data_IF_086957376749
#
_entry.id   IF_086957376749
#
_cell.length_a   1.000
_cell.length_b   1.000
_cell.length_c   1.000
_cell.angle_alpha   90.00
_cell.angle_beta   90.00
_cell.angle_gamma   90.00
#
_symmetry.space_group_name_H-M   'P 1'
#
loop_
_entity.id
_entity.type
_entity.pdbx_description
1 polymer ?
#
# COMPACT_ATOMS: atom_id res chain seq x y z
N UNK A 1 -30.91 -82.18 -15.09
CA UNK A 1 -29.29 -82.01 -15.81
C UNK A 1 -28.57 -80.96 -15.07
N UNK A 2 -28.01 -81.52 -14.03
CA UNK A 2 -26.31 -81.10 -13.92
C UNK A 2 -26.28 -79.53 -13.04
N UNK A 3 -25.14 -79.37 -12.49
CA UNK A 3 -24.28 -79.95 -11.62
C UNK A 3 -24.55 -79.08 -10.85
N UNK A 4 -24.09 -79.03 -9.22
CA UNK A 4 -23.10 -79.66 -8.12
C UNK A 4 -21.67 -78.28 -8.91
N UNK A 5 -21.66 -77.67 -7.87
CA UNK A 5 -20.18 -77.27 -7.23
C UNK A 5 -20.36 -76.57 -5.92
N UNK A 6 -19.95 -76.55 -4.55
CA UNK A 6 -19.78 -76.47 -3.66
C UNK A 6 -18.31 -76.97 -3.51
N UNK A 7 -17.21 -75.28 -3.42
CA UNK A 7 -16.27 -75.55 -2.76
C UNK A 7 -15.88 -74.18 -1.73
N UNK A 8 -15.68 -74.36 -0.92
CA UNK A 8 -15.12 -73.42 0.48
C UNK A 8 -14.13 -72.40 0.03
N UNK A 9 -15.00 -71.34 0.87
CA UNK A 9 -14.10 -70.17 1.04
C UNK A 9 -13.84 -69.78 2.66
N UNK A 10 -12.46 -70.62 3.03
CA UNK A 10 -12.04 -69.84 4.71
C UNK A 10 -11.88 -68.87 4.72
N UNK A 11 -12.43 -68.35 6.14
CA UNK A 11 -12.29 -67.14 7.13
C UNK A 11 -10.99 -67.28 6.90
N UNK A 12 -10.17 -66.18 6.23
CA UNK A 12 -8.95 -65.53 6.72
C UNK A 12 -9.07 -63.82 7.14
N UNK A 13 -8.85 -63.75 8.58
CA UNK A 13 -9.27 -62.68 8.91
C UNK A 13 -7.99 -61.69 8.22
N UNK A 14 -8.02 -61.26 7.82
CA UNK A 14 -7.11 -60.03 7.16
C UNK A 14 -7.18 -58.95 8.27
N UNK A 15 -6.54 -58.64 9.02
CA UNK A 15 -5.83 -57.80 10.16
C UNK A 15 -5.08 -56.54 9.02
N UNK A 16 -5.66 -56.00 8.82
CA UNK A 16 -5.16 -54.09 8.13
C UNK A 16 -5.06 -53.51 9.61
N UNK A 17 -4.07 -53.48 10.87
CA UNK A 17 -2.94 -52.47 11.02
C UNK A 17 -3.21 -51.57 10.16
N UNK A 18 -3.04 -50.81 11.81
CA UNK A 18 -3.45 -49.21 11.52
C UNK A 18 -3.51 -48.51 10.60
N UNK A 19 -5.02 -48.00 10.26
CA UNK A 19 -5.37 -46.63 9.45
C UNK A 19 -3.73 -46.10 10.19
N UNK A 20 -2.89 -45.77 9.43
CA UNK A 20 -1.71 -44.30 9.10
C UNK A 20 -2.85 -43.56 8.40
N UNK A 21 -3.24 -42.74 9.87
CA UNK A 21 -3.71 -41.38 9.80
C UNK A 21 -2.07 -40.43 9.64
N UNK A 22 -1.95 -40.03 8.27
CA UNK A 22 -1.15 -39.11 8.27
C UNK A 22 -1.33 -38.11 8.61
N UNK A 23 -0.81 -37.78 9.65
CA UNK A 23 -0.63 -36.54 10.93
C UNK A 23 -0.38 -35.36 9.50
N UNK A 24 -1.39 -34.37 9.53
CA UNK A 24 -1.69 -33.52 8.29
C UNK A 24 -0.18 -32.59 8.53
N UNK A 25 0.79 -32.72 7.55
CA UNK A 25 1.51 -32.22 7.94
C UNK A 25 1.34 -30.48 7.40
N UNK A 26 1.33 -29.53 8.19
CA UNK A 26 1.31 -28.61 7.60
C UNK A 26 1.99 -27.58 7.21
N UNK A 27 3.78 -27.94 7.34
CA UNK A 27 4.69 -27.69 6.73
C UNK A 27 4.25 -27.88 5.41
N UNK A 28 4.30 -28.91 4.57
CA UNK A 28 3.96 -29.30 3.37
C UNK A 28 2.63 -28.41 2.67
N UNK A 29 1.71 -28.10 3.59
CA UNK A 29 0.37 -27.87 3.18
C UNK A 29 0.74 -25.75 2.98
N UNK A 30 1.88 -25.52 3.83
CA UNK A 30 1.29 -24.28 3.67
C UNK A 30 2.82 -23.41 2.52
N UNK A 31 3.98 -24.72 1.83
CA UNK A 31 5.13 -24.18 1.58
C UNK A 31 4.71 -24.17 0.08
N UNK A 32 5.65 -23.38 -0.05
CA UNK A 32 5.09 -22.60 -1.58
C UNK A 32 5.59 -21.36 -1.61
N UNK A 33 5.97 -20.69 -2.61
CA UNK A 33 6.71 -19.15 -3.56
C UNK A 33 4.99 -18.24 -3.23
N UNK A 34 5.31 -17.04 -2.37
CA UNK A 34 4.32 -15.78 -2.50
C UNK A 34 5.27 -14.24 -2.97
N UNK A 35 4.10 -13.97 -3.98
CA UNK A 35 4.74 -12.62 -4.06
C UNK A 35 3.90 -11.74 -3.96
N UNK A 36 4.05 -11.02 -3.71
CA UNK A 36 3.44 -9.44 -3.22
C UNK A 36 4.50 -8.02 -2.79
N UNK A 37 4.21 -7.27 -2.27
CA UNK A 37 5.00 -6.23 -1.82
C UNK A 37 5.19 -6.24 -0.35
N UNK A 38 6.47 -4.95 -0.23
CA UNK A 38 6.57 -4.87 1.50
C UNK A 38 5.98 -3.47 1.70
N UNK A 39 5.86 -3.25 3.06
CA UNK A 39 5.55 -1.93 3.56
C UNK A 39 6.20 -1.44 4.79
N UNK A 40 6.98 -0.72 5.25
CA UNK A 40 7.68 -0.25 6.09
C UNK A 40 7.33 0.94 7.07
N UNK A 41 7.17 0.86 7.83
CA UNK A 41 6.97 1.73 9.18
C UNK A 41 8.04 2.06 10.07
N UNK A 42 8.43 3.37 10.19
CA UNK A 42 9.20 3.53 11.69
C UNK A 42 9.12 4.87 12.45
N UNK A 43 9.87 5.45 13.04
CA UNK A 43 9.73 7.09 13.80
C UNK A 43 9.52 7.59 12.84
N UNK A 44 10.21 7.29 11.50
CA UNK A 44 10.08 9.00 10.61
C UNK A 44 9.60 8.83 9.24
N UNK A 45 8.42 7.42 8.90
CA UNK A 45 8.11 7.60 8.14
C UNK A 45 7.05 6.29 8.44
N UNK A 46 5.61 6.49 7.65
CA UNK A 46 4.57 5.04 7.66
C UNK A 46 4.57 5.06 6.48
N UNK A 47 4.24 3.83 6.29
CA UNK A 47 3.57 3.23 5.12
C UNK A 47 4.04 3.54 3.82
N UNK A 48 5.35 3.00 3.66
CA UNK A 48 6.34 3.54 2.64
C UNK A 48 6.74 2.13 1.94
N UNK A 49 6.84 2.08 0.83
CA UNK A 49 6.89 0.71 -0.25
C UNK A 49 8.94 0.76 -0.09
N UNK A 50 9.39 -0.33 0.64
CA UNK A 50 10.09 -0.96 0.67
C UNK A 50 10.96 -1.79 -0.79
N UNK A 51 9.49 -2.54 -0.98
CA UNK A 51 9.90 -3.08 -2.65
C UNK A 51 8.30 -3.64 -2.88
N UNK A 52 8.70 -3.16 -4.42
CA UNK A 52 7.11 -3.43 -4.83
C UNK A 52 6.89 -5.10 -5.60
N UNK A 53 8.38 -6.06 -5.71
CA UNK A 53 8.46 -7.55 -6.05
C UNK A 53 8.96 -8.17 -4.95
N UNK A 54 8.40 -8.17 -3.77
CA UNK A 54 8.75 -8.74 -2.31
C UNK A 54 8.64 -10.27 -2.22
N UNK A 55 9.04 -11.32 -2.39
CA UNK A 55 9.13 -12.44 -2.59
C UNK A 55 9.07 -13.24 -1.10
N UNK A 56 8.04 -14.39 -1.13
CA UNK A 56 8.77 -14.77 -0.08
C UNK A 56 8.56 -16.75 0.20
N UNK A 57 9.50 -17.38 0.25
CA UNK A 57 9.51 -18.85 -0.03
C UNK A 57 9.79 -19.70 0.73
N UNK A 58 8.57 -20.31 1.06
CA UNK A 58 8.28 -21.63 2.37
C UNK A 58 8.53 -22.73 1.78
N UNK A 59 10.13 -23.74 2.89
CA UNK A 59 9.97 -24.82 2.33
C UNK A 59 9.75 -25.52 3.49
N UNK A 60 9.04 -26.53 3.11
CA UNK A 60 8.87 -27.79 4.18
C UNK A 60 10.06 -28.58 4.17
N UNK A 61 10.47 -29.05 5.57
CA UNK A 61 11.50 -29.86 6.05
C UNK A 61 10.47 -31.20 6.57
N UNK A 62 11.94 -32.27 6.13
CA UNK A 62 10.72 -33.80 6.33
C UNK A 62 10.03 -33.55 8.26
N UNK A 63 10.53 -33.19 9.37
CA UNK A 63 9.91 -33.31 10.83
C UNK A 63 9.15 -32.28 10.81
N UNK A 64 8.12 -31.81 9.72
CA UNK A 64 7.28 -31.18 9.99
C UNK A 64 7.38 -29.23 10.39
N UNK A 65 8.69 -29.50 10.48
CA UNK A 65 9.38 -27.42 10.60
C UNK A 65 9.08 -27.16 8.92
N UNK A 66 9.38 -25.58 8.66
CA UNK A 66 9.65 -24.97 7.60
C UNK A 66 11.11 -24.13 8.02
N UNK A 67 11.63 -23.89 6.61
CA UNK A 67 12.64 -22.80 6.12
C UNK A 67 11.24 -21.77 5.48
N UNK A 68 11.83 -20.00 6.00
CA UNK A 68 11.52 -19.45 5.39
C UNK A 68 12.69 -18.48 4.80
N UNK A 69 12.75 -17.91 3.24
CA UNK A 69 13.45 -16.61 2.93
C UNK A 69 12.89 -15.75 2.37
N UNK A 70 12.49 -14.69 2.72
CA UNK A 70 11.44 -13.51 2.95
C UNK A 70 12.70 -12.48 2.35
N UNK A 71 12.27 -11.67 0.65
CA UNK A 71 12.94 -10.54 0.49
C UNK A 71 12.29 -9.87 0.50
N UNK A 72 12.43 -8.55 0.98
CA UNK A 72 11.41 -7.61 1.28
C UNK A 72 12.05 -6.12 0.54
N UNK A 73 12.90 -6.34 -0.47
CA UNK A 73 13.38 -5.51 -1.56
C UNK A 73 14.18 -4.84 -0.79
N UNK A 74 14.28 -4.31 0.76
CA UNK A 74 15.02 -3.67 1.01
C UNK A 74 15.84 -4.39 2.46
N UNK A 75 15.77 -5.62 2.43
CA UNK A 75 16.12 -7.35 2.92
C UNK A 75 16.10 -8.00 3.05
N UNK A 76 16.98 -9.20 3.14
CA UNK A 76 16.76 -10.43 3.03
C UNK A 76 16.82 -11.55 4.09
N UNK A 77 15.62 -11.53 4.56
CA UNK A 77 15.40 -12.33 5.87
C UNK A 77 15.27 -13.24 5.42
N UNK A 78 15.93 -14.71 6.45
CA UNK A 78 16.07 -16.54 6.38
C UNK A 78 16.02 -16.47 7.69
N UNK A 79 14.72 -17.32 8.07
CA UNK A 79 14.89 -18.27 9.16
C UNK A 79 14.74 -19.92 8.77
N UNK A 80 15.43 -20.94 9.48
CA UNK A 80 15.36 -22.09 10.08
C UNK A 80 14.66 -22.93 10.50
N UNK A 81 14.34 -24.38 9.92
CA UNK A 81 13.45 -24.94 11.24
C UNK A 81 12.55 -24.49 12.26
N UNK A 82 11.62 -23.67 11.78
CA UNK A 82 10.66 -22.65 12.39
C UNK A 82 9.66 -23.63 12.97
N UNK A 83 9.15 -24.09 13.62
CA UNK A 83 8.02 -24.89 14.15
C UNK A 83 6.57 -24.16 14.18
N UNK A 84 5.61 -24.98 12.92
CA UNK A 84 4.38 -24.36 12.98
C UNK A 84 3.31 -24.84 14.35
N UNK A 85 2.64 -23.90 14.70
CA UNK A 85 1.64 -23.76 15.30
C UNK A 85 0.19 -24.71 14.76
N UNK A 86 -0.88 -25.05 15.38
CA UNK A 86 -1.97 -25.97 15.13
C UNK A 86 -2.76 -24.58 14.14
N UNK A 87 -2.28 -23.67 14.04
CA UNK A 87 -3.07 -22.47 12.91
C UNK A 87 -2.54 -21.83 11.95
N UNK A 88 -0.97 -22.76 11.95
CA UNK A 88 0.01 -22.39 10.90
C UNK A 88 0.04 -21.62 10.71
N UNK A 89 0.84 -20.68 12.18
CA UNK A 89 1.32 -19.10 12.45
C UNK A 89 3.03 -20.43 12.97
N UNK A 90 3.88 -19.33 12.61
CA UNK A 90 5.63 -19.56 12.95
C UNK A 90 5.92 -18.36 13.51
N UNK A 91 6.56 -18.36 14.29
CA UNK A 91 7.53 -16.24 14.52
C UNK A 91 9.47 -17.24 14.31
N UNK A 92 10.01 -16.22 14.46
CA UNK A 92 11.45 -16.54 14.37
C UNK A 92 12.25 -15.14 14.95
N UNK A 93 13.09 -15.32 15.23
CA UNK A 93 14.01 -14.25 15.20
C UNK A 93 15.69 -14.33 14.24
N UNK A 94 16.75 -13.25 13.72
CA UNK A 94 17.86 -13.63 13.34
C UNK A 94 18.37 -12.09 13.43
N UNK A 95 19.02 -12.10 12.24
CA UNK A 95 19.69 -10.69 11.87
C UNK A 95 19.65 -10.76 10.41
N UNK A 96 19.42 -9.34 10.09
CA UNK A 96 19.16 -8.87 8.62
C UNK A 96 19.99 -7.29 8.05
N UNK A 97 20.66 -7.60 7.19
CA UNK A 97 21.50 -6.36 6.11
C UNK A 97 20.18 -5.74 6.01
N UNK A 98 20.52 -4.48 6.39
CA UNK A 98 18.88 -4.10 5.40
C UNK A 98 19.70 -3.09 4.46
N UNK A 99 19.71 -3.15 3.35
CA UNK A 99 19.45 -1.51 2.12
C UNK A 99 18.24 -0.90 2.00
N UNK A 100 18.43 0.08 2.50
CA UNK A 100 17.42 1.38 2.00
C UNK A 100 18.02 2.07 0.71
N UNK A 101 17.60 1.90 -0.49
CA UNK A 101 18.19 2.97 -1.16
C UNK A 101 19.61 2.54 -2.02
N UNK A 102 19.77 1.35 -2.21
CA UNK A 102 21.40 0.64 -3.07
C UNK A 102 22.31 0.72 -2.36
N UNK A 103 22.74 1.22 -0.99
CA UNK A 103 23.92 1.18 -0.30
C UNK A 103 23.90 -0.25 0.79
N UNK A 104 24.47 -0.50 0.84
CA UNK A 104 24.93 -1.79 1.65
C UNK A 104 24.93 -1.79 3.16
N UNK A 105 24.05 -1.79 4.22
CA UNK A 105 23.25 -0.90 5.35
C UNK A 105 23.93 -1.85 6.37
N UNK A 106 23.38 -1.37 7.71
CA UNK A 106 23.91 -2.04 8.44
C UNK A 106 23.24 -3.60 9.11
N UNK A 107 23.36 -4.46 9.69
CA UNK A 107 22.93 -5.61 10.42
C UNK A 107 22.16 -5.39 11.50
N UNK A 108 21.12 -5.60 11.48
CA UNK A 108 20.18 -5.32 12.72
C UNK A 108 19.66 -6.78 13.31
N UNK A 109 19.32 -6.49 14.53
CA UNK A 109 18.24 -7.93 14.77
C UNK A 109 16.81 -7.55 14.61
N UNK A 110 16.36 -9.12 14.26
CA UNK A 110 15.16 -8.89 13.84
C UNK A 110 13.94 -9.87 14.54
N UNK A 111 12.54 -10.02 14.76
CA UNK A 111 12.11 -10.62 15.13
C UNK A 111 10.92 -10.83 13.77
N UNK A 112 10.72 -12.16 13.68
CA UNK A 112 9.57 -12.49 12.43
C UNK A 112 8.26 -12.85 13.11
N UNK A 113 7.67 -13.16 12.56
CA UNK A 113 6.12 -13.79 13.08
C UNK A 113 5.46 -13.51 11.33
N UNK A 114 4.83 -15.13 11.62
CA UNK A 114 3.80 -15.47 9.65
C UNK A 114 2.95 -16.39 10.30
N UNK A 115 1.82 -16.04 9.02
CA UNK A 115 0.83 -17.41 9.02
C UNK A 115 0.73 -17.42 7.95
N UNK A 116 -0.38 -18.34 7.56
CA UNK A 116 -0.59 -18.81 6.32
C UNK A 116 -2.31 -19.13 6.30
N UNK A 117 -3.20 -18.21 6.03
CA UNK A 117 -4.42 -18.63 6.20
C UNK A 117 -5.11 -20.16 5.28
N UNK A 118 -6.43 -20.26 5.90
CA UNK A 118 -7.25 -21.13 5.11
C UNK A 118 -7.50 -21.17 3.39
N UNK A 119 -7.00 -19.70 3.02
CA UNK A 119 -7.04 -19.30 1.54
C UNK A 119 -5.93 -19.08 1.11
N UNK A 120 -4.73 -19.71 1.73
CA UNK A 120 -3.26 -19.85 1.17
C UNK A 120 -2.84 -18.16 1.09
N UNK A 121 -2.96 -17.63 2.18
CA UNK A 121 -2.66 -15.88 2.15
C UNK A 121 -1.58 -16.11 2.75
N UNK A 122 -0.48 -15.73 2.43
CA UNK A 122 0.68 -15.50 3.46
C UNK A 122 0.87 -13.85 4.03
N UNK A 123 0.79 -13.77 5.43
CA UNK A 123 1.30 -12.69 5.88
C UNK A 123 2.43 -12.43 6.79
N UNK A 124 3.35 -11.28 6.26
CA UNK A 124 4.17 -11.73 7.36
C UNK A 124 4.51 -10.25 7.94
N UNK A 125 5.23 -10.25 8.80
CA UNK A 125 5.37 -8.83 10.04
C UNK A 125 7.05 -9.25 10.47
N UNK A 126 7.76 -8.13 10.21
CA UNK A 126 8.94 -8.53 10.67
C UNK A 126 9.00 -7.08 11.50
N UNK A 127 10.03 -7.40 12.20
CA UNK A 127 9.88 -5.93 13.84
C UNK A 127 11.69 -6.42 13.67
N UNK A 128 12.37 -5.41 12.99
CA UNK A 128 14.07 -5.05 13.00
C UNK A 128 14.38 -4.01 13.81
N UNK A 129 15.28 -4.13 15.09
CA UNK A 129 15.70 -2.97 16.08
C UNK A 129 16.62 -2.27 15.21
N UNK A 130 16.15 -1.32 14.78
CA UNK A 130 17.09 -0.13 14.29
C UNK A 130 17.56 0.69 15.48
N UNK A 131 18.52 1.37 15.50
CA UNK A 131 18.76 2.18 16.82
C UNK A 131 18.11 3.87 16.35
N UNK A 132 18.08 4.49 17.35
CA UNK A 132 17.33 6.07 17.20
C UNK A 132 19.08 6.96 16.16
N UNK A 133 17.72 7.48 15.56
CA UNK A 133 16.79 7.90 15.50
C UNK A 133 15.63 7.17 14.86
N UNK A 134 15.58 6.05 14.07
CA UNK A 134 14.87 5.69 13.21
C UNK A 134 14.04 4.41 14.23
N UNK A 135 14.87 3.91 15.28
CA UNK A 135 14.34 3.20 16.02
C UNK A 135 13.40 1.71 15.28
N UNK A 136 12.50 1.09 15.77
CA UNK A 136 11.72 -0.17 15.64
C UNK A 136 11.05 0.20 14.11
N UNK A 137 11.42 -0.60 12.89
CA UNK A 137 11.54 -1.18 11.90
C UNK A 137 10.26 -2.14 11.73
N UNK A 138 8.97 -1.47 11.76
CA UNK A 138 8.00 -2.73 10.67
C UNK A 138 7.82 -3.02 9.43
N UNK A 139 8.01 -4.11 9.16
CA UNK A 139 8.40 -4.36 7.66
C UNK A 139 6.64 -5.62 7.41
N UNK A 140 5.78 -5.01 6.48
CA UNK A 140 4.67 -5.83 6.88
C UNK A 140 4.78 -6.16 5.28
N UNK A 141 4.45 -7.95 4.74
CA UNK A 141 4.68 -8.63 3.50
C UNK A 141 2.98 -8.49 3.42
N UNK A 142 2.99 -8.09 2.31
CA UNK A 142 1.44 -8.07 1.58
C UNK A 142 1.49 -8.88 0.07
N UNK A 143 0.00 -10.09 0.29
CA UNK A 143 0.76 -10.75 -0.69
C UNK A 143 -0.60 -10.05 -1.83
N UNK A 144 0.04 -10.00 -3.00
CA UNK A 144 -0.62 -9.26 -4.45
C UNK A 144 0.17 -8.15 -5.30
N UNK A 145 -0.28 -7.65 -6.21
CA UNK A 145 0.38 -6.52 -6.97
C UNK A 145 0.13 -5.19 -6.36
N UNK A 146 1.56 -4.59 -6.26
CA UNK A 146 1.62 -3.17 -5.70
C UNK A 146 0.71 -2.36 -6.38
N UNK A 147 -0.12 -1.54 -5.33
CA UNK A 147 -1.60 -0.43 -5.49
C UNK A 147 -0.91 0.25 -6.29
N UNK A 148 -1.39 0.53 -7.52
CA UNK A 148 -0.29 1.57 -8.67
C UNK A 148 -0.50 3.01 -7.89
N UNK A 149 -1.03 3.25 -6.28
CA UNK A 149 -0.99 4.94 -6.01
C UNK A 149 0.38 4.98 -5.24
N UNK A 150 0.96 3.98 -5.08
CA UNK A 150 2.51 3.86 -4.27
C UNK A 150 3.44 4.21 -5.31
N UNK A 151 3.33 4.25 -6.54
CA UNK A 151 4.64 5.23 -7.26
C UNK A 151 4.38 6.39 -7.41
N UNK A 152 3.02 7.17 -6.94
CA UNK A 152 2.64 8.45 -7.25
C UNK A 152 2.42 9.29 -5.76
N UNK A 153 2.66 8.27 -4.31
CA UNK A 153 2.25 8.67 -2.98
C UNK A 153 3.81 9.59 -2.63
N UNK A 154 3.37 11.13 -2.72
CA UNK A 154 4.22 11.68 -2.29
C UNK A 154 3.51 13.16 -1.53
N UNK A 155 4.33 14.43 -1.33
CA UNK A 155 4.00 15.46 -1.32
C UNK A 155 5.00 16.61 -2.54
N UNK A 156 3.97 16.71 -3.29
CA UNK A 156 4.26 17.88 -4.15
C UNK A 156 4.17 19.06 -4.21
N UNK A 157 5.40 20.05 -3.38
CA UNK A 157 5.75 21.07 -2.79
C UNK A 157 6.81 22.12 -3.14
N UNK A 158 7.33 21.49 -4.34
CA UNK A 158 8.34 22.05 -5.05
C UNK A 158 7.81 22.94 -6.41
N UNK A 159 8.33 24.29 -6.41
CA UNK A 159 8.18 25.03 -7.85
C UNK A 159 6.14 24.80 -8.07
N UNK A 160 5.56 25.42 -6.83
CA UNK A 160 4.43 24.91 -6.54
C UNK A 160 3.81 26.73 -7.27
N UNK A 161 2.81 26.48 -7.81
CA UNK A 161 1.35 27.02 -8.37
C UNK A 161 0.37 26.58 -8.33
N UNK A 162 -0.95 27.29 -7.46
CA UNK A 162 -2.31 27.37 -7.30
C UNK A 162 -2.89 28.40 -7.79
N UNK A 163 -3.56 28.19 -8.50
CA UNK A 163 -4.28 28.89 -9.36
C UNK A 163 -6.27 29.05 -9.40
N UNK A 164 -6.51 30.05 -8.74
CA UNK A 164 -8.11 29.71 -8.87
C UNK A 164 -8.84 30.46 -9.67
N UNK A 165 -9.77 30.36 -10.41
CA UNK A 165 -10.88 31.01 -11.44
C UNK A 165 -12.27 30.59 -10.92
N UNK A 166 -13.05 31.79 -10.85
CA UNK A 166 -14.33 31.98 -10.81
C UNK A 166 -15.30 32.71 -11.94
N UNK A 167 -15.87 32.01 -13.08
CA UNK A 167 -16.76 32.43 -14.08
C UNK A 167 -17.95 33.04 -13.36
N UNK A 168 -18.52 34.44 -13.48
CA UNK A 168 -19.88 35.05 -13.19
C UNK A 168 -20.55 35.44 -14.28
N UNK A 169 -21.36 35.59 -14.13
CA UNK A 169 -22.47 36.45 -14.99
C UNK A 169 -21.59 38.37 -15.46
N UNK A 170 -20.60 38.16 -14.06
CA UNK A 170 -20.33 39.89 -14.43
C UNK A 170 -18.83 39.72 -14.84
N UNK A 171 -18.30 38.64 -14.94
CA UNK A 171 -16.51 38.64 -15.32
C UNK A 171 -16.26 37.77 -14.83
N UNK A 172 -14.88 37.10 -15.50
CA UNK A 172 -13.77 36.09 -14.34
C UNK A 172 -13.07 36.67 -13.28
N UNK A 173 -13.16 35.74 -11.87
CA UNK A 173 -11.79 36.28 -11.54
C UNK A 173 -11.06 34.99 -10.84
N UNK A 174 -9.45 35.53 -11.20
CA UNK A 174 -8.61 34.70 -10.94
C UNK A 174 -7.94 35.08 -9.47
N UNK A 175 -7.34 34.50 -9.08
CA UNK A 175 -6.00 34.58 -7.97
C UNK A 175 -5.01 33.43 -8.16
N UNK A 176 -3.97 33.21 -7.60
CA UNK A 176 -2.50 32.70 -7.55
C UNK A 176 -2.22 32.79 -6.50
N UNK A 177 -1.35 31.40 -5.76
CA UNK A 177 -0.39 31.92 -4.57
C UNK A 177 0.43 30.37 -5.27
N UNK A 178 2.13 30.91 -4.47
CA UNK A 178 3.20 29.98 -4.72
C UNK A 178 3.23 29.29 -3.28
N UNK A 179 2.72 29.35 -2.32
CA UNK A 179 2.73 28.59 -1.34
C UNK A 179 1.33 27.81 -1.01
N UNK A 180 1.48 26.49 -1.64
CA UNK A 180 0.98 25.61 -2.02
C UNK A 180 1.46 24.06 -2.10
N UNK A 181 0.72 23.21 -1.56
CA UNK A 181 1.22 21.99 -2.46
C UNK A 181 0.25 20.63 -2.34
N UNK A 182 0.32 19.64 -2.85
CA UNK A 182 -0.40 18.42 -2.78
C UNK A 182 -0.50 17.32 -2.38
N UNK A 183 -0.83 16.75 -1.57
CA UNK A 183 -0.62 14.98 -1.00
C UNK A 183 -0.83 14.38 -1.37
N UNK A 184 -0.85 13.00 -1.88
CA UNK A 184 -0.95 12.38 -2.78
C UNK A 184 -0.95 10.56 -1.77
N UNK A 185 -1.73 10.39 -1.18
CA UNK A 185 -1.62 9.10 0.01
C UNK A 185 -2.93 8.06 0.18
N UNK A 186 -2.57 7.26 1.06
CA UNK A 186 -3.17 6.10 1.46
C UNK A 186 -3.56 5.48 0.03
N UNK A 187 -2.65 5.41 -0.46
CA UNK A 187 -2.72 4.10 -1.97
C UNK A 187 -3.73 2.82 -1.90
N UNK A 188 -4.72 2.44 -2.16
CA UNK A 188 -5.66 1.11 -2.30
C UNK A 188 -6.11 0.73 -3.85
N UNK A 189 -5.72 -0.16 -3.95
CA UNK A 189 -5.94 -0.96 -5.29
C UNK A 189 -5.55 0.33 -6.50
N UNK A 190 -6.11 0.58 -7.01
CA UNK A 190 -6.46 1.78 -7.83
C UNK A 190 -6.79 3.21 -7.48
N UNK A 191 -6.28 3.47 -6.30
CA UNK A 191 -6.95 4.53 -5.87
C UNK A 191 -6.31 5.04 -4.78
N UNK A 192 -6.42 6.47 -4.64
CA UNK A 192 -5.41 7.76 -3.83
C UNK A 192 -6.62 8.03 -3.08
N UNK A 193 -5.90 9.20 -1.60
CA UNK A 193 -6.40 10.10 -1.58
C UNK A 193 -5.59 11.33 -2.18
N UNK A 194 -6.35 12.59 -2.19
CA UNK A 194 -5.76 13.76 -2.64
C UNK A 194 -6.11 14.95 -2.14
N UNK A 195 -4.46 15.48 -0.79
CA UNK A 195 -5.18 16.84 -0.60
C UNK A 195 -4.61 17.75 -0.90
N UNK A 196 -5.21 18.89 -1.49
CA UNK A 196 -4.73 20.38 -2.11
C UNK A 196 -4.75 21.43 -0.71
N UNK A 197 -3.73 21.96 -0.59
CA UNK A 197 -3.43 22.81 0.45
C UNK A 197 -3.07 24.12 0.15
N UNK A 198 -3.06 25.48 0.62
CA UNK A 198 -2.72 26.81 0.54
C UNK A 198 -3.85 27.80 -0.42
N UNK A 199 -5.01 27.15 -0.01
CA UNK A 199 -6.32 28.12 -0.32
C UNK A 199 -6.16 29.55 -0.04
N UNK A 200 -6.33 29.48 1.50
CA UNK A 200 -5.91 30.28 2.55
C UNK A 200 -4.50 31.47 2.21
N UNK A 201 -3.77 30.98 0.94
CA UNK A 201 -2.70 32.00 0.91
C UNK A 201 -2.67 32.86 -0.23
N UNK A 202 -4.14 32.56 -0.94
CA UNK A 202 -4.47 33.70 -2.22
C UNK A 202 -4.81 35.02 -1.49
N UNK A 203 -4.33 35.94 -2.42
CA UNK A 203 -4.43 37.39 -1.95
C UNK A 203 -5.78 38.19 -2.31
N UNK A 204 -6.64 37.12 -2.37
CA UNK A 204 -7.91 37.71 -3.03
C UNK A 204 -9.21 37.06 -1.45
N UNK A 205 -10.26 36.87 -2.23
CA UNK A 205 -11.45 36.91 -1.19
C UNK A 205 -12.11 35.32 -1.41
N UNK A 206 -10.88 34.72 -1.72
CA UNK A 206 -11.05 32.94 -1.64
C UNK A 206 -10.45 32.06 -0.29
N UNK A 207 -9.47 33.01 0.67
CA UNK A 207 -8.45 32.89 1.37
C UNK A 207 -9.84 32.19 2.86
N UNK A 208 -10.49 31.42 2.15
CA UNK A 208 -11.56 31.06 3.76
C UNK A 208 -11.31 29.51 4.30
N UNK A 209 -10.46 29.24 3.74
CA UNK A 209 -9.85 27.69 4.22
C UNK A 209 -8.86 27.12 3.60
N UNK A 210 -8.02 26.45 4.26
CA UNK A 210 -6.59 25.97 3.81
C UNK A 210 -6.71 25.33 3.10
N UNK A 211 -7.32 23.90 3.24
CA UNK A 211 -7.06 22.61 2.55
C UNK A 211 -8.57 21.57 2.21
N UNK A 212 -8.35 20.89 1.01
CA UNK A 212 -9.48 19.92 1.55
C UNK A 212 -8.80 18.72 0.77
N UNK A 213 -9.49 17.34 0.89
CA UNK A 213 -8.76 16.06 0.66
C UNK A 213 -10.43 15.49 -0.21
N UNK A 214 -9.30 15.15 -1.55
CA UNK A 214 -10.76 14.40 -2.27
C UNK A 214 -10.24 12.81 -2.10
N UNK A 215 -10.90 11.94 -1.95
CA UNK A 215 -11.22 10.89 -1.30
C UNK A 215 -11.23 9.62 -2.33
N UNK A 216 -10.22 8.66 -2.94
CA UNK A 216 -10.88 7.44 -3.78
C UNK A 216 -10.43 8.05 -5.34
N UNK A 217 -9.56 8.90 -5.16
CA UNK A 217 -8.96 9.37 -6.58
C UNK A 217 -8.62 8.28 -7.89
N UNK A 218 -9.29 8.13 -8.83
CA UNK A 218 -8.77 6.79 -9.71
C UNK A 218 -7.22 7.14 -10.20
N UNK A 219 -6.43 6.19 -10.41
CA UNK A 219 -4.87 6.75 -10.39
C UNK A 219 -4.46 4.91 -11.59
N UNK A 220 -4.52 6.05 -13.31
CA UNK A 220 -4.07 4.86 -14.49
C UNK A 220 -2.73 5.22 -14.73
N UNK A 221 -1.84 3.96 -14.86
CA UNK A 221 -0.68 4.01 -15.40
C UNK A 221 -0.84 4.27 -16.99
N UNK A 222 0.08 5.07 -16.93
CA UNK A 222 0.25 5.38 -18.94
C UNK A 222 1.63 4.86 -19.21
N UNK A 223 1.74 4.36 -20.61
CA UNK A 223 2.65 3.51 -21.34
C UNK A 223 4.32 4.78 -21.14
N UNK A 224 4.27 5.75 -21.05
CA UNK A 224 5.15 6.65 -21.01
C UNK A 224 5.51 7.03 -19.43
N UNK A 225 5.21 6.18 -18.74
CA UNK A 225 5.70 6.19 -17.41
C UNK A 225 5.40 7.62 -16.69
N UNK A 226 4.34 8.28 -17.30
CA UNK A 226 3.12 8.92 -16.40
C UNK A 226 1.88 8.48 -15.92
N UNK A 227 1.08 9.21 -14.56
CA UNK A 227 0.05 8.30 -14.18
C UNK A 227 -0.98 9.52 -14.21
N UNK A 228 -2.07 9.29 -14.58
CA UNK A 228 -3.27 9.86 -14.56
C UNK A 228 -4.64 10.03 -13.56
N UNK A 229 -4.50 11.30 -12.82
CA UNK A 229 -5.61 10.87 -11.83
C UNK A 229 -6.89 11.83 -11.85
N UNK A 230 -8.39 10.60 -11.89
CA UNK A 230 -9.57 11.25 -12.00
C UNK A 230 -10.52 10.63 -10.87
N UNK A 231 -11.46 11.39 -10.98
CA UNK A 231 -12.63 10.92 -9.79
C UNK A 231 -13.88 12.46 -10.49
N UNK A 232 -15.31 11.78 -10.75
CA UNK A 232 -16.29 12.45 -11.44
C UNK A 232 -16.69 13.35 -10.02
N UNK A 233 -17.87 13.26 -9.86
CA UNK A 233 -18.08 14.04 -8.51
C UNK A 233 -17.77 13.48 -6.95
N UNK A 234 -17.62 14.55 -6.52
CA UNK A 234 -17.04 13.90 -4.93
C UNK A 234 -17.85 14.77 -3.99
N UNK A 235 -17.44 14.42 -2.90
CA UNK A 235 -18.04 15.46 -1.26
C UNK A 235 -16.92 15.38 -0.84
N UNK A 236 -16.70 16.69 0.11
CA UNK A 236 -15.45 16.56 0.81
C UNK A 236 -15.93 17.25 1.99
N UNK A 237 -15.05 17.91 3.10
CA UNK A 237 -15.21 18.89 3.91
C UNK A 237 -14.26 19.36 4.33
N UNK A 238 -13.75 20.53 4.61
CA UNK A 238 -12.19 21.40 4.98
C UNK A 238 -13.43 22.77 6.11
N UNK A 239 -12.40 22.79 7.05
CA UNK A 239 -12.39 23.55 8.52
C UNK A 239 -12.17 25.18 7.48
N UNK A 240 -13.21 26.32 7.99
CA UNK A 240 -12.89 27.84 7.56
C UNK A 240 -11.67 28.03 8.54
N UNK A 241 -11.03 29.06 8.04
CA UNK A 241 -9.73 30.15 8.92
C UNK A 241 -10.68 30.36 10.41
N UNK A 242 -12.50 30.55 10.33
CA UNK A 242 -12.70 30.97 11.38
C UNK A 242 -13.45 29.98 12.57
N UNK A 243 -13.09 28.27 12.04
CA UNK A 243 -13.27 27.22 12.28
C UNK A 243 -14.59 26.43 12.71
N UNK A 244 -15.52 26.91 11.45
CA UNK A 244 -16.45 26.53 11.14
C UNK A 244 -16.01 25.39 10.17
N UNK A 245 -17.22 24.12 10.28
CA UNK A 245 -16.81 23.03 9.14
C UNK A 245 -17.54 23.95 7.82
N UNK A 246 -16.84 23.69 6.36
CA UNK A 246 -17.06 23.95 5.45
C UNK A 246 -17.40 22.78 4.63
N UNK A 247 -18.49 22.55 3.39
CA UNK A 247 -18.91 21.53 2.88
C UNK A 247 -18.36 21.49 1.39
N UNK A 248 -17.77 20.69 0.99
CA UNK A 248 -16.88 20.64 -0.52
C UNK A 248 -17.50 19.92 -1.61
N UNK A 249 -18.74 20.58 -2.97
CA UNK A 249 -19.62 19.45 -3.32
C UNK A 249 -18.16 19.74 -4.53
N UNK A 250 -17.70 18.43 -5.10
CA UNK A 250 -16.78 18.47 -5.49
C UNK A 250 -17.60 18.10 -7.34
N UNK A 251 -17.24 18.62 -8.47
CA UNK A 251 -17.72 18.19 -9.30
C UNK A 251 -16.72 17.42 -10.34
N UNK A 252 -15.23 17.54 -10.71
CA UNK A 252 -14.24 16.58 -10.76
C UNK A 252 -13.23 16.83 -10.16
N UNK A 253 -12.10 15.86 -10.09
CA UNK A 253 -10.98 16.05 -10.32
C UNK A 253 -9.86 15.49 -11.12
N UNK A 254 -9.37 15.69 -11.90
CA UNK A 254 -8.26 15.39 -12.80
C UNK A 254 -6.92 16.30 -12.96
N UNK A 255 -5.79 15.13 -12.89
CA UNK A 255 -4.81 15.16 -13.13
C UNK A 255 -3.51 14.60 -13.89
N UNK A 256 -2.15 14.66 -13.39
CA UNK A 256 -1.28 14.35 -13.84
C UNK A 256 -0.42 14.01 -13.32
N UNK A 257 0.57 13.33 -13.20
CA UNK A 257 2.07 12.90 -11.92
C UNK A 257 2.90 12.26 -13.43
N UNK A 258 4.28 13.46 -13.83
CA UNK A 258 5.00 12.91 -14.78
C UNK A 258 6.47 12.31 -13.93
N UNK A 259 6.54 11.18 -14.82
CA UNK A 259 7.84 10.66 -14.41
C UNK A 259 9.24 11.40 -13.37
N UNK A 260 9.13 12.55 -14.44
CA UNK A 260 9.83 13.22 -13.42
C UNK A 260 9.74 13.99 -11.98
N UNK A 261 8.41 13.82 -11.42
CA UNK A 261 7.74 13.85 -10.04
C UNK A 261 7.28 15.46 -10.51
N UNK A 262 6.87 16.31 -11.55
CA UNK A 262 6.29 16.94 -12.09
C UNK A 262 4.54 16.82 -11.99
N UNK A 263 3.88 17.47 -11.41
CA UNK A 263 2.25 17.29 -11.15
C UNK A 263 1.79 18.30 -11.66
N UNK A 264 0.13 17.85 -12.43
CA UNK A 264 -0.30 19.14 -12.49
C UNK A 264 -1.79 18.30 -12.03
N UNK A 265 -3.03 19.33 -11.70
CA UNK A 265 -4.03 18.70 -10.49
C UNK A 265 -5.12 19.54 -10.97
N UNK A 266 -6.53 20.03 -11.70
CA UNK A 266 -7.52 20.64 -11.62
C UNK A 266 -8.54 19.92 -10.93
N UNK A 267 -9.09 20.59 -10.26
CA UNK A 267 -10.29 20.61 -9.47
C UNK A 267 -11.26 21.53 -9.70
N UNK A 268 -12.63 20.78 -9.70
CA UNK A 268 -14.10 22.02 -10.01
C UNK A 268 -14.36 21.82 -8.80
N UNK A 269 -14.95 22.32 -8.22
CA UNK A 269 -15.80 22.38 -6.40
C UNK A 269 -16.78 23.87 -6.72
N UNK A 270 -17.52 23.40 -5.42
CA UNK A 270 -18.32 24.59 -4.60
C UNK A 270 -18.43 24.59 -3.54
N UNK A 271 -17.48 25.45 -2.53
CA UNK A 271 -17.30 25.54 -1.12
C UNK A 271 -18.81 26.21 -0.56
N UNK A 272 -19.30 25.37 -0.04
CA UNK A 272 -21.07 25.03 0.96
C UNK A 272 -21.90 25.90 -0.06
N UNK A 273 -23.33 27.00 -0.21
CA UNK A 273 -23.92 26.74 -1.14
C UNK A 273 -23.57 27.75 -1.91
N UNK A 274 -22.43 28.18 -2.58
CA UNK A 274 -21.67 29.05 -3.61
C UNK A 274 -22.49 28.92 -5.02
N UNK A 275 -23.12 29.59 -5.20
CA UNK A 275 -23.45 28.74 -6.84
C UNK A 275 -23.14 28.87 -7.78
N UNK A 276 -21.17 29.36 -8.00
CA UNK A 276 -20.84 29.07 -8.52
C UNK A 276 -19.64 28.05 -8.74
N UNK A 277 -19.26 27.59 -9.54
CA UNK A 277 -17.56 26.91 -9.23
C UNK A 277 -16.95 27.63 -9.11
N UNK A 278 -15.42 27.24 -8.70
CA UNK A 278 -14.03 27.16 -8.36
C UNK A 278 -13.69 26.33 -9.25
N UNK A 279 -12.89 26.90 -10.17
CA UNK A 279 -11.57 25.82 -10.61
C UNK A 279 -10.35 26.36 -9.63
N UNK A 280 -9.70 25.14 -9.58
CA UNK A 280 -8.14 25.34 -9.14
C UNK A 280 -7.34 24.55 -9.95
N UNK A 281 -6.58 25.24 -10.31
CA UNK A 281 -5.29 24.59 -11.33
C UNK A 281 -3.77 24.33 -10.38
N UNK A 282 -3.90 23.28 -9.91
CA UNK A 282 -2.23 23.03 -9.09
C UNK A 282 -1.21 22.86 -10.00
N UNK A 283 -0.32 23.14 -10.26
CA UNK A 283 0.91 23.05 -10.29
C UNK A 283 1.95 22.61 -9.71
N UNK A 284 2.87 21.42 -9.94
CA UNK A 284 3.82 21.52 -8.86
C UNK A 284 5.47 20.76 -8.87
N UNK A 285 5.80 20.21 -7.87
CA UNK A 285 6.97 18.86 -8.37
C UNK A 285 7.24 18.46 -6.74
N UNK A 286 7.55 16.63 -6.66
CA UNK A 286 7.85 16.62 -5.39
C UNK A 286 10.05 16.05 -5.50
N UNK A 287 9.73 16.71 -6.55
CA UNK A 287 11.37 16.81 -6.59
C UNK A 287 11.73 18.68 -6.66
N UNK A 288 12.74 18.80 -5.95
CA UNK A 288 13.62 20.27 -5.66
C UNK A 288 14.80 20.46 -7.39
N UNK A 289 13.97 20.54 -8.32
CA UNK A 289 14.91 20.32 -9.76
C UNK A 289 14.91 21.41 -9.99
N UNK A 290 15.60 22.77 -9.51
CA UNK A 290 16.32 24.06 -9.54
C UNK A 290 17.15 23.50 -10.54
N UNK A 291 17.21 22.49 -11.58
CA UNK A 291 18.65 22.30 -12.25
C UNK A 291 18.54 22.45 -13.74
#
# INVERSE_FOLDING_TARGET
MVALMAISLSSTFVSCSDNDDDEPNFAKEIAGAYKGYSVGACNMFSDYLLGDESTATITANEDGTINLVYKSGSGDFTLNNLKLSSNKSFSGSGEVAMSMGGSTGGSYDYTLEGSVDGSKVLSLKANVDIPVPMGKMEIDFIQGETPVGYYIKDTYKYQTNLSLSVTTPGGNTTESTEDCKVIIENPTGSTVDVTISGFNNTSGSMNYFEKFTVKGVNVTKANDGSYSLNIGSFEADTQKTTGEILAITGTSLSGTVKSDGTTTITVVFKPGSMPWDITADFTGSNTNSAQ
#
